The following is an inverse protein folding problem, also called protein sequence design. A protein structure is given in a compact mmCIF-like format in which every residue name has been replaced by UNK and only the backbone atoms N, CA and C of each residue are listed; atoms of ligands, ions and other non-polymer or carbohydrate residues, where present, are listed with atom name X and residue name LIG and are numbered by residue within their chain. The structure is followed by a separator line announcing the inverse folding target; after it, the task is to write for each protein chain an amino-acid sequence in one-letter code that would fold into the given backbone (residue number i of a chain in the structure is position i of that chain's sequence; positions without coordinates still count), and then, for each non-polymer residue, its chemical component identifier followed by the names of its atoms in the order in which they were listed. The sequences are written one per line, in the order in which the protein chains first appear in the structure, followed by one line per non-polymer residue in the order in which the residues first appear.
data_IF_520406632168
#
_entry.id   IF_520406632168
#
_cell.length_a   1.000
_cell.length_b   1.000
_cell.length_c   1.000
_cell.angle_alpha   90.00
_cell.angle_beta   90.00
_cell.angle_gamma   90.00
#
_symmetry.space_group_name_H-M   'P 1'
#
loop_
_entity.id
_entity.type
_entity.pdbx_description
1 polymer ?
#
# COMPACT_ATOMS: atom_id res chain seq x y z
N UNK A 1 2.95 8.04 -24.01
CA UNK A 1 2.04 8.65 -25.13
C UNK A 1 2.57 9.71 -26.26
N UNK A 2 2.61 8.93 -27.10
CA UNK A 2 3.05 9.61 -28.37
C UNK A 2 2.98 11.03 -27.98
N UNK A 3 1.64 11.76 -28.09
CA UNK A 3 1.24 13.28 -28.08
C UNK A 3 1.75 13.83 -26.96
N UNK A 4 2.27 12.96 -25.64
CA UNK A 4 2.80 13.82 -24.43
C UNK A 4 1.23 14.94 -23.67
N UNK A 5 0.42 13.85 -23.91
CA UNK A 5 -1.07 14.35 -23.38
C UNK A 5 -0.95 13.76 -21.49
N UNK A 6 -0.32 12.93 -21.25
CA UNK A 6 0.13 12.47 -20.31
C UNK A 6 1.15 13.22 -19.02
N UNK A 7 0.67 13.74 -18.18
CA UNK A 7 1.66 14.26 -17.43
C UNK A 7 1.52 14.13 -15.78
N UNK A 8 2.55 14.36 -15.04
CA UNK A 8 2.35 13.81 -13.64
C UNK A 8 2.66 15.38 -13.05
N UNK A 9 1.29 15.76 -12.17
CA UNK A 9 1.62 17.38 -11.89
C UNK A 9 2.91 17.16 -10.79
N UNK A 10 3.56 18.34 -10.31
CA UNK A 10 4.92 18.51 -9.94
C UNK A 10 4.74 18.52 -8.07
N UNK A 11 3.05 19.51 -8.06
CA UNK A 11 2.82 19.71 -6.44
C UNK A 11 2.33 18.62 -5.76
N UNK A 12 1.53 17.94 -6.40
CA UNK A 12 0.52 16.61 -5.41
C UNK A 12 0.66 15.11 -6.29
N UNK A 13 1.64 15.38 -7.06
CA UNK A 13 1.99 14.13 -7.98
C UNK A 13 0.97 13.18 -8.85
N UNK A 14 -0.25 13.88 -9.15
CA UNK A 14 -1.35 12.84 -9.48
C UNK A 14 -1.18 13.47 -11.18
N UNK A 15 -1.64 11.86 -11.30
CA UNK A 15 -1.11 12.07 -13.03
C UNK A 15 -2.36 11.89 -13.48
N UNK A 16 -2.47 13.13 -14.89
CA UNK A 16 -3.75 13.69 -15.56
C UNK A 16 -3.65 12.97 -16.75
N UNK A 17 -4.68 13.57 -17.72
CA UNK A 17 -4.63 13.07 -19.31
C UNK A 17 -4.98 14.85 -20.05
N UNK A 18 -4.47 15.50 -19.90
CA UNK A 18 -4.67 16.41 -21.02
C UNK A 18 -5.60 16.23 -22.12
N UNK A 19 -6.79 16.59 -22.39
CA UNK A 19 -8.04 16.28 -22.50
C UNK A 19 -7.89 17.14 -24.02
N UNK A 20 -7.52 18.58 -23.62
CA UNK A 20 -7.45 19.11 -25.31
C UNK A 20 -5.55 19.01 -26.04
N UNK A 21 -4.98 18.08 -25.14
CA UNK A 21 -3.49 17.82 -25.83
C UNK A 21 -3.68 16.13 -26.31
N UNK A 22 -4.96 15.42 -25.76
CA UNK A 22 -5.15 14.18 -25.85
C UNK A 22 -5.72 13.51 -28.33
N UNK A 23 -4.86 13.18 -28.68
CA UNK A 23 -5.07 12.70 -29.85
C UNK A 23 -5.84 11.37 -30.10
N UNK A 24 -5.90 10.75 -29.31
CA UNK A 24 -7.08 9.44 -29.15
C UNK A 24 -6.33 8.40 -29.56
N UNK A 25 -4.77 8.50 -29.66
CA UNK A 25 -3.64 7.13 -30.13
C UNK A 25 -4.23 5.64 -29.06
N UNK A 26 -4.70 5.84 -28.05
CA UNK A 26 -5.27 4.37 -27.42
C UNK A 26 -3.83 3.86 -26.24
N UNK A 27 -2.81 4.32 -27.36
CA UNK A 27 -1.55 3.52 -26.59
C UNK A 27 -1.62 3.17 -24.88
N UNK A 28 -2.03 4.50 -24.66
CA UNK A 28 -2.04 4.66 -22.93
C UNK A 28 -2.82 3.85 -22.50
N UNK A 29 -4.51 3.20 -23.23
CA UNK A 29 -4.89 2.20 -22.56
C UNK A 29 -4.18 1.05 -22.45
N UNK A 30 -3.31 0.61 -23.75
CA UNK A 30 -2.59 -0.77 -24.11
C UNK A 30 -1.41 -0.81 -22.49
N UNK A 31 -0.65 0.21 -22.68
CA UNK A 31 0.36 0.35 -21.98
C UNK A 31 0.33 0.24 -20.66
N UNK A 32 -0.86 1.02 -19.78
CA UNK A 32 -0.89 0.87 -18.25
C UNK A 32 -1.65 -0.79 -18.07
N UNK A 33 -0.57 -1.58 -17.19
CA UNK A 33 -0.19 -2.82 -17.17
C UNK A 33 -1.79 -3.08 -15.93
N UNK A 34 -2.60 -2.09 -14.81
CA UNK A 34 -3.54 -1.92 -14.34
C UNK A 34 -4.44 -1.65 -15.06
N UNK A 35 -4.69 -1.25 -16.27
CA UNK A 35 -5.77 -0.75 -17.07
C UNK A 35 -6.99 0.13 -16.29
N UNK A 36 -6.13 1.06 -15.81
CA UNK A 36 -6.62 2.44 -14.64
C UNK A 36 -6.83 3.50 -16.36
N UNK A 37 -6.43 3.38 -17.27
CA UNK A 37 -6.48 4.47 -18.56
C UNK A 37 -8.64 3.58 -19.47
N UNK A 38 -9.20 4.78 -19.35
CA UNK A 38 -10.51 3.97 -20.08
C UNK A 38 -10.34 4.81 -21.23
N UNK A 39 -11.21 4.52 -22.41
CA UNK A 39 -11.03 5.47 -23.85
C UNK A 39 -12.91 5.47 -23.77
N UNK A 40 -13.10 6.99 -24.10
CA UNK A 40 -14.32 7.43 -23.88
C UNK A 40 -14.57 7.22 -25.34
N UNK A 41 -15.95 6.76 -26.19
CA UNK A 41 -15.79 6.69 -27.26
C UNK A 41 -16.76 7.54 -27.77
N UNK A 42 -17.42 8.39 -26.89
CA UNK A 42 -18.02 9.79 -27.23
C UNK A 42 -17.14 10.82 -27.82
N UNK A 43 -16.33 11.43 -26.51
CA UNK A 43 -15.34 12.35 -26.66
C UNK A 43 -14.32 12.11 -27.85
N UNK A 44 -13.42 10.83 -27.73
CA UNK A 44 -12.76 10.06 -28.59
C UNK A 44 -11.61 10.58 -28.09
N UNK A 45 -11.46 10.71 -26.30
CA UNK A 45 -10.54 11.09 -25.31
C UNK A 45 -10.01 9.67 -24.58
N UNK A 46 -8.85 9.31 -24.57
CA UNK A 46 -8.86 8.72 -22.77
C UNK A 46 -9.06 9.70 -21.69
N UNK A 47 -9.39 8.66 -20.40
CA UNK A 47 -9.82 9.62 -19.71
C UNK A 47 -9.48 8.46 -18.32
N UNK A 48 -9.10 9.03 -17.59
CA UNK A 48 -8.32 8.04 -15.66
C UNK A 48 -8.90 8.26 -14.58
N UNK A 49 -8.93 8.19 -13.41
CA UNK A 49 -8.56 8.53 -11.75
C UNK A 49 -7.93 9.48 -12.15
N UNK A 50 -8.88 10.72 -11.70
CA UNK A 50 -8.07 12.23 -11.25
C UNK A 50 -7.31 12.69 -10.02
N UNK A 51 -7.96 11.24 -8.93
CA UNK A 51 -7.31 10.89 -7.71
C UNK A 51 -8.70 12.63 -7.19
N UNK A 52 -9.52 12.95 -7.54
CA UNK A 52 -10.55 14.11 -7.31
C UNK A 52 -9.31 15.09 -6.62
N UNK A 53 -8.41 15.54 -7.63
CA UNK A 53 -7.64 16.87 -7.52
C UNK A 53 -8.24 17.94 -6.86
N UNK A 54 -9.62 18.26 -7.20
CA UNK A 54 -9.90 19.66 -6.99
C UNK A 54 -10.61 19.13 -5.42
N UNK A 55 -10.72 18.10 -5.45
CA UNK A 55 -11.12 17.84 -3.68
C UNK A 55 -9.72 18.34 -2.72
N UNK A 56 -8.87 17.36 -3.60
CA UNK A 56 -7.77 17.78 -2.82
C UNK A 56 -7.22 18.89 -2.47
N UNK A 57 -7.01 20.40 -3.52
CA UNK A 57 -6.81 21.45 -3.81
C UNK A 57 -7.73 22.54 -2.54
N UNK A 58 -8.38 21.59 -2.18
CA UNK A 58 -9.28 22.00 -0.72
C UNK A 58 -9.15 21.29 0.21
N UNK A 59 -8.40 20.55 0.66
CA UNK A 59 -8.42 19.87 1.26
C UNK A 59 -9.10 18.60 2.44
N UNK A 60 -9.76 18.52 0.98
CA UNK A 60 -10.66 17.33 1.22
C UNK A 60 -10.10 15.78 0.56
N UNK A 61 -10.84 15.17 1.41
CA UNK A 61 -10.09 13.83 1.07
C UNK A 61 -10.91 13.33 -0.11
N UNK A 62 -10.24 12.62 -1.19
CA UNK A 62 -10.93 12.11 -2.24
C UNK A 62 -12.03 11.51 -2.12
N UNK A 63 -13.21 11.62 -3.23
CA UNK A 63 -14.78 11.02 -3.10
C UNK A 63 -14.81 9.46 -2.44
N UNK A 64 -13.67 8.85 -3.66
CA UNK A 64 -13.78 7.49 -3.07
C UNK A 64 -13.52 6.85 -1.58
N UNK A 65 -12.02 7.69 -0.89
CA UNK A 65 -11.46 7.86 0.50
C UNK A 65 -12.55 8.26 1.24
N UNK A 66 -13.50 8.90 0.98
CA UNK A 66 -14.51 9.92 2.28
C UNK A 66 -15.38 9.20 1.65
N UNK A 67 -15.90 8.24 1.12
CA UNK A 67 -16.99 7.12 1.16
C UNK A 67 -16.81 6.18 1.71
N UNK A 68 -15.88 6.23 2.01
CA UNK A 68 -15.25 4.27 2.53
C UNK A 68 -16.38 3.89 3.34
N UNK A 69 -17.19 3.50 3.72
CA UNK A 69 -17.68 2.66 4.45
C UNK A 69 -16.84 1.99 5.70
N UNK A 70 -16.52 0.71 4.89
CA UNK A 70 -15.46 0.07 6.10
C UNK A 70 -14.15 0.89 6.38
N UNK A 71 -14.12 2.29 6.00
CA UNK A 71 -12.98 2.59 6.94
C UNK A 71 -11.37 2.43 6.68
N UNK A 72 -11.03 1.22 5.93
CA UNK A 72 -10.11 1.02 5.44
C UNK A 72 -9.00 1.85 4.37
N UNK A 73 -9.37 3.14 3.71
CA UNK A 73 -8.64 4.05 3.11
C UNK A 73 -7.98 5.18 4.12
N UNK A 74 -6.54 5.17 3.99
CA UNK A 74 -6.03 6.23 4.37
C UNK A 74 -5.31 7.19 3.24
N UNK A 75 -5.13 8.54 3.65
CA UNK A 75 -4.52 9.40 2.58
C UNK A 75 -3.44 9.87 3.78
N UNK A 76 -2.32 10.10 2.66
CA UNK A 76 -1.14 10.72 3.88
C UNK A 76 -0.30 11.52 2.51
N UNK A 77 0.56 12.06 3.19
CA UNK A 77 1.42 12.99 2.06
C UNK A 77 3.02 12.32 2.52
N UNK A 78 3.40 11.53 1.04
CA UNK A 78 4.60 11.25 1.15
C UNK A 78 6.09 11.67 0.00
N UNK A 79 7.10 11.58 1.12
CA UNK A 79 8.24 12.77 0.11
C UNK A 79 8.88 12.06 -0.56
N UNK A 80 9.25 11.87 -1.79
CA UNK A 80 10.05 10.98 -2.91
C UNK A 80 11.05 11.57 -3.31
N UNK A 81 11.86 11.05 -3.50
CA UNK A 81 13.63 11.25 -4.78
C UNK A 81 12.90 11.13 -5.90
N UNK A 82 12.73 11.74 -6.68
CA UNK A 82 12.27 11.64 -8.28
C UNK A 82 13.65 11.11 -8.92
N UNK A 83 14.74 12.01 -8.91
CA UNK A 83 15.62 11.34 -9.44
C UNK A 83 16.63 9.82 -8.98
N UNK A 84 15.55 9.33 -8.00
CA UNK A 84 15.87 7.65 -7.77
C UNK A 84 15.20 6.47 -8.69
N UNK A 85 13.81 7.29 -9.19
CA UNK A 85 13.43 6.62 -9.94
C UNK A 85 13.19 5.85 -10.39
N UNK A 86 14.19 5.67 -11.39
CA UNK A 86 14.81 5.18 -12.57
C UNK A 86 15.25 3.92 -12.24
N UNK A 87 16.46 4.23 -11.25
CA UNK A 87 17.25 2.98 -10.88
C UNK A 87 16.15 2.30 -9.73
N UNK A 88 15.45 2.64 -9.27
CA UNK A 88 14.42 2.35 -8.13
C UNK A 88 13.84 0.92 -9.00
N UNK A 89 13.32 1.47 -10.49
CA UNK A 89 12.26 0.68 -11.24
C UNK A 89 13.11 -0.04 -11.86
N UNK A 90 14.45 -0.30 -11.97
CA UNK A 90 15.61 -1.13 -12.84
C UNK A 90 16.41 -2.52 -12.31
N UNK A 91 15.90 -2.45 -10.45
CA UNK A 91 16.59 -3.11 -9.64
C UNK A 91 15.96 -4.79 -9.62
N UNK A 92 16.70 -6.03 -9.69
CA UNK A 92 15.66 -7.29 -9.52
C UNK A 92 14.71 -7.50 -8.58
N UNK A 93 13.67 -7.97 -9.14
CA UNK A 93 12.15 -8.75 -8.41
C UNK A 93 12.31 -8.98 -7.34
N UNK A 94 13.43 -9.65 -6.87
CA UNK A 94 13.73 -9.93 -5.33
C UNK A 94 13.92 -8.15 -4.21
N UNK A 95 14.32 -7.22 -5.24
CA UNK A 95 14.85 -6.10 -4.67
C UNK A 95 13.61 -5.03 -4.36
N UNK A 96 12.51 -4.70 -5.48
CA UNK A 96 11.94 -3.75 -5.90
C UNK A 96 11.02 -3.30 -4.57
N UNK A 97 10.61 -4.19 -3.86
CA UNK A 97 10.63 -3.46 -2.33
C UNK A 97 10.68 -3.05 -1.84
N UNK A 98 12.14 -3.23 -1.63
CA UNK A 98 13.36 -2.56 -0.67
C UNK A 98 13.52 -1.33 -1.60
N UNK A 99 13.39 -1.40 -2.99
CA UNK A 99 13.85 -0.03 -3.57
C UNK A 99 12.43 1.06 -3.95
N UNK A 100 11.19 0.17 -3.94
CA UNK A 100 9.66 1.41 -3.32
C UNK A 100 10.62 1.96 -1.93
N UNK A 101 10.40 1.21 -1.17
CA UNK A 101 10.38 2.03 0.09
C UNK A 101 11.95 2.91 0.67
N UNK A 102 12.71 2.75 -0.40
CA UNK A 102 14.46 3.92 -0.34
C UNK A 102 13.35 4.97 -1.08
N UNK A 103 12.81 5.15 -1.55
CA UNK A 103 12.36 6.29 -2.62
C UNK A 103 11.91 7.28 -1.77
N UNK A 104 10.84 6.78 -0.82
CA UNK A 104 10.42 7.26 0.10
C UNK A 104 11.44 7.91 1.48
N UNK A 105 11.36 9.08 1.22
CA UNK A 105 11.94 9.74 2.08
C UNK A 105 11.66 9.72 3.84
N UNK A 106 12.12 10.15 4.45
CA UNK A 106 12.01 10.37 6.25
C UNK A 106 11.39 11.68 6.09
N UNK A 107 9.99 11.76 6.42
CA UNK A 107 9.64 13.44 6.28
C UNK A 107 10.40 14.02 8.02
N UNK A 108 10.96 13.29 9.14
CA UNK A 108 11.70 13.84 10.03
C UNK A 108 13.39 14.05 10.44
N UNK A 109 13.59 13.74 8.96
CA UNK A 109 15.41 14.15 8.43
C UNK A 109 15.44 15.41 8.38
N UNK A 110 16.25 16.27 9.14
CA UNK A 110 16.82 17.50 9.06
C UNK A 110 17.21 17.82 7.59
N UNK A 111 18.11 16.91 6.82
CA UNK A 111 18.48 17.28 5.71
C UNK A 111 17.12 16.54 4.09
N UNK A 112 16.34 15.77 4.87
CA UNK A 112 15.15 15.74 3.83
C UNK A 112 14.19 17.51 3.99
N UNK A 113 14.11 17.80 4.85
CA UNK A 113 13.38 18.86 5.06
C UNK A 113 14.24 20.03 4.38
N UNK A 114 15.16 19.90 4.59
CA UNK A 114 16.00 21.56 3.80
C UNK A 114 16.12 21.11 2.44
N UNK A 115 16.32 19.69 1.90
CA UNK A 115 16.23 19.71 0.60
C UNK A 115 14.67 19.55 0.32
N UNK A 116 13.20 19.61 0.89
CA UNK A 116 11.75 19.71 0.26
C UNK A 116 11.69 21.17 0.27
N UNK A 117 12.06 21.61 1.19
CA UNK A 117 12.25 23.55 0.99
C UNK A 117 13.03 24.09 -0.06
N UNK A 118 14.18 23.44 -0.48
CA UNK A 118 14.44 24.00 -1.38
C UNK A 118 13.86 23.84 -2.75
N UNK A 119 13.16 22.60 -2.85
CA UNK A 119 12.34 22.68 -4.33
C UNK A 119 11.18 22.76 -4.21
N UNK A 120 10.77 23.72 -2.79
CA UNK A 120 9.58 24.55 -3.27
C UNK A 120 8.49 23.79 -2.17
N UNK A 121 8.36 22.99 -1.54
CA UNK A 121 7.84 22.35 -0.83
C UNK A 121 6.96 23.10 0.26
N UNK A 122 5.92 23.47 0.83
CA UNK A 122 5.55 24.28 1.71
C UNK A 122 5.40 24.00 3.43
N UNK A 123 5.15 24.44 4.56
CA UNK A 123 5.44 23.63 5.54
C UNK A 123 4.16 23.08 6.07
N UNK A 124 2.90 23.42 5.21
CA UNK A 124 2.14 22.70 5.45
C UNK A 124 1.84 20.86 4.83
N UNK A 125 2.26 21.43 3.51
CA UNK A 125 2.69 19.80 3.15
C UNK A 125 4.21 19.18 4.15
N UNK A 126 4.76 19.47 4.76
CA UNK A 126 5.75 19.10 5.41
C UNK A 126 4.90 18.38 6.68
N UNK A 127 4.60 19.31 7.24
CA UNK A 127 3.40 19.17 8.49
C UNK A 127 2.39 17.03 8.81
N UNK A 128 1.71 17.59 7.19
CA UNK A 128 1.42 16.32 6.76
C UNK A 128 2.08 15.60 6.40
N UNK A 129 2.87 15.63 5.82
CA UNK A 129 4.36 14.40 5.60
C UNK A 129 4.59 13.57 7.18
N UNK A 130 4.90 14.58 8.18
CA UNK A 130 5.51 13.83 9.24
C UNK A 130 3.91 13.50 10.11
N UNK A 131 3.14 13.53 9.86
CA UNK A 131 1.63 12.94 10.48
C UNK A 131 0.86 12.26 9.34
N UNK A 132 1.71 12.22 8.31
CA UNK A 132 1.09 10.67 7.27
C UNK A 132 1.07 9.22 8.03
N UNK A 133 -0.46 9.26 7.90
CA UNK A 133 -0.69 7.70 8.26
C UNK A 133 -0.25 6.89 7.32
N UNK A 134 -0.13 6.85 6.23
CA UNK A 134 0.62 6.47 4.92
C UNK A 134 1.94 5.57 4.86
N UNK A 135 2.70 7.02 5.26
CA UNK A 135 4.30 7.37 5.84
C UNK A 135 4.14 5.90 6.61
N UNK A 136 3.78 6.31 7.97
CA UNK A 136 3.67 5.13 8.83
C UNK A 136 3.23 3.48 8.61
N UNK A 137 2.41 3.13 7.86
CA UNK A 137 2.15 2.30 7.11
C UNK A 137 3.23 1.04 6.65
N UNK A 138 3.89 1.97 5.74
CA UNK A 138 4.56 2.06 4.07
C UNK A 138 5.92 1.52 5.79
N UNK A 139 6.71 2.75 5.96
CA UNK A 139 8.36 3.09 6.20
C UNK A 139 8.15 2.45 8.29
N UNK A 140 7.61 2.54 9.03
CA UNK A 140 7.74 2.48 9.98
C UNK A 140 6.92 0.82 10.66
N UNK A 141 6.17 0.61 10.21
CA UNK A 141 5.47 -0.72 10.78
C UNK A 141 5.63 -1.43 9.40
N UNK A 142 5.65 -1.16 7.95
CA UNK A 142 6.16 -2.18 6.60
C UNK A 142 5.03 -3.51 6.73
N UNK A 143 3.73 -2.76 6.79
CA UNK A 143 2.17 -3.35 6.88
C UNK A 143 1.97 -3.04 5.60
N UNK A 144 2.32 -2.12 5.06
CA UNK A 144 1.45 -1.79 3.50
C UNK A 144 2.83 -1.90 2.25
N UNK A 145 1.93 -2.60 1.48
CA UNK A 145 2.81 -3.22 0.22
C UNK A 145 2.08 -2.60 -1.11
N UNK A 146 3.03 -2.41 -2.10
CA UNK A 146 2.88 -1.97 -3.08
C UNK A 146 1.85 -2.51 -4.38
N UNK A 147 1.03 -2.50 -5.09
CA UNK A 147 -0.03 -3.75 -5.91
C UNK A 147 1.32 -3.95 -7.08
N UNK A 148 1.56 -5.28 -7.31
CA UNK A 148 2.29 -5.32 -8.71
C UNK A 148 3.24 -5.10 -9.03
N UNK A 149 4.33 -4.58 -7.76
CA UNK A 149 5.77 -4.17 -8.09
C UNK A 149 6.45 -4.40 -9.36
N UNK A 150 5.97 -5.86 -9.66
CA UNK A 150 7.20 -6.33 -10.69
C UNK A 150 6.35 -5.47 -11.94
N UNK A 151 5.46 -4.68 -12.20
CA UNK A 151 5.32 -3.79 -13.38
C UNK A 151 6.40 -2.54 -13.17
N UNK A 152 6.95 -2.44 -12.03
CA UNK A 152 8.12 -1.21 -12.34
C UNK A 152 7.46 0.27 -13.02
N UNK A 153 6.17 0.17 -12.14
CA UNK A 153 5.29 1.49 -12.26
C UNK A 153 5.90 2.66 -10.86
N UNK A 154 6.36 2.18 -10.40
CA UNK A 154 6.42 2.81 -9.00
C UNK A 154 5.14 3.27 -8.36
N UNK A 155 4.21 2.37 -8.22
CA UNK A 155 3.11 2.19 -7.69
C UNK A 155 2.45 3.20 -6.37
N UNK A 156 1.76 4.51 -6.09
CA UNK A 156 1.94 5.07 -4.86
C UNK A 156 0.40 4.65 -3.94
N UNK A 157 -0.40 3.75 -4.30
CA UNK A 157 -1.08 3.29 -4.01
C UNK A 157 -0.89 1.70 -3.11
N UNK A 158 -1.03 1.66 -1.87
CA UNK A 158 -0.14 0.65 -0.99
C UNK A 158 -1.54 0.14 -0.60
N UNK A 159 -1.14 -1.21 -0.05
CA UNK A 159 -2.67 -2.35 0.47
C UNK A 159 -2.07 -3.05 1.41
N UNK A 160 -2.39 -3.31 2.68
CA UNK A 160 -2.22 -3.69 3.64
C UNK A 160 -2.83 -5.21 3.27
N UNK A 161 -2.12 -6.60 3.22
CA UNK A 161 -3.12 -7.79 2.86
C UNK A 161 -3.97 -8.64 3.89
N UNK A 162 -4.67 -9.08 3.80
CA UNK A 162 -6.04 -9.81 4.38
C UNK A 162 -5.57 -10.39 5.30
N UNK A 163 -6.11 -10.63 6.39
CA UNK A 163 -5.76 -12.24 7.30
C UNK A 163 -7.45 -12.68 6.49
N UNK A 164 -6.44 -13.93 6.55
CA UNK A 164 -7.87 -15.20 6.25
C UNK A 164 -7.95 -15.59 7.32
N UNK A 165 -9.49 -16.25 7.34
CA UNK A 165 -10.30 -17.48 8.47
C UNK A 165 -9.16 -18.86 8.08
N UNK A 166 -9.54 -19.88 8.97
CA UNK A 166 -9.04 -20.65 9.05
C UNK A 166 -9.58 -21.48 8.30
N UNK A 167 -8.87 -22.71 7.89
CA UNK A 167 -10.02 -23.59 7.19
C UNK A 167 -10.71 -24.36 8.04
N UNK A 168 -12.21 -25.07 8.12
CA UNK A 168 -13.31 -26.08 8.85
C UNK A 168 -12.74 -27.10 8.05
N UNK A 169 -11.94 -28.00 8.49
CA UNK A 169 -11.79 -29.58 8.83
C UNK A 169 -13.35 -30.18 8.91
N UNK A 170 -13.77 -30.58 8.19
CA UNK A 170 -15.03 -31.80 8.37
C UNK A 170 -14.62 -33.29 8.95
N UNK A 171 -15.25 -33.35 10.14
CA UNK A 171 -14.90 -34.70 11.05
C UNK A 171 -16.37 -35.01 11.14
N UNK A 172 -17.04 -36.34 10.79
CA UNK A 172 -17.98 -36.94 11.64
C UNK A 172 -19.48 -35.85 11.26
N UNK A 173 -19.45 -35.69 9.99
CA UNK A 173 -20.78 -34.62 9.31
C UNK A 173 -20.85 -33.64 10.35
N UNK A 174 -19.87 -32.92 11.75
CA UNK A 174 -19.67 -31.72 11.61
C UNK A 174 -18.23 -30.53 11.16
N UNK A 175 -18.99 -29.25 10.88
CA UNK A 175 -17.54 -28.81 11.03
C UNK A 175 -16.80 -28.58 12.39
N UNK A 176 -15.65 -28.75 12.42
CA UNK A 176 -15.19 -28.40 13.13
C UNK A 176 -13.83 -26.96 12.78
N UNK A 177 -14.12 -26.31 13.66
CA UNK A 177 -12.35 -25.31 13.29
C UNK A 177 -11.54 -26.33 13.69
N UNK A 178 -10.37 -26.13 12.37
CA UNK A 178 -8.94 -27.05 13.02
C UNK A 178 -8.21 -26.27 14.44
N UNK A 179 -8.96 -25.98 15.56
CA UNK A 179 -8.36 -25.17 16.69
C UNK A 179 -8.37 -26.07 17.19
N UNK A 180 -7.01 -26.81 17.93
CA UNK A 180 -6.45 -27.31 19.38
C UNK A 180 -7.40 -26.88 20.84
N UNK A 181 -7.45 -27.41 21.61
CA UNK A 181 -8.21 -27.14 22.40
C UNK A 181 -6.88 -26.40 23.54
N UNK A 182 -5.70 -26.28 22.87
CA UNK A 182 -4.76 -25.85 23.88
C UNK A 182 -4.60 -24.83 24.17
N UNK A 183 -4.77 -23.89 25.33
CA UNK A 183 -4.30 -22.33 25.57
C UNK A 183 -3.35 -21.82 25.44
N UNK A 184 -2.62 -21.14 24.43
CA UNK A 184 -1.75 -20.50 24.03
C UNK A 184 -1.67 -19.74 23.00
N UNK A 185 -1.56 -18.36 22.93
CA UNK A 185 -1.19 -17.60 21.98
C UNK A 185 -0.50 -17.76 20.79
N UNK A 186 0.24 -18.79 20.80
CA UNK A 186 0.54 -19.63 19.63
C UNK A 186 0.77 -19.73 18.55
N UNK A 187 -1.15 -20.73 18.91
CA UNK A 187 -1.71 -21.02 17.90
C UNK A 187 -2.05 -20.27 16.96
N UNK A 188 -2.17 -18.47 17.03
CA UNK A 188 -2.50 -17.93 16.13
C UNK A 188 -1.29 -17.78 14.40
N UNK A 189 -0.22 -18.41 14.95
CA UNK A 189 1.50 -18.16 13.75
C UNK A 189 1.39 -19.66 12.90
N UNK A 190 0.93 -20.63 13.72
CA UNK A 190 1.09 -21.74 12.96
C UNK A 190 -0.18 -22.15 12.17
N UNK A 191 -1.13 -21.16 12.07
CA UNK A 191 -2.42 -21.12 11.32
C UNK A 191 -2.55 -20.61 10.23
N UNK A 192 -0.95 -19.69 9.73
CA UNK A 192 -1.02 -19.16 8.61
C UNK A 192 -0.23 -19.98 7.48
N UNK A 193 0.14 -21.20 7.19
CA UNK A 193 -0.30 -22.36 6.66
C UNK A 193 -1.56 -22.42 6.16
N UNK A 194 -2.31 -22.43 7.22
CA UNK A 194 -3.63 -23.35 7.15
C UNK A 194 -4.58 -22.49 6.62
N UNK A 195 -4.31 -21.03 6.51
CA UNK A 195 -5.30 -20.08 5.70
C UNK A 195 -5.81 -20.59 4.96
N UNK A 196 -7.51 -19.84 4.69
CA UNK A 196 -8.18 -20.16 3.42
C UNK A 196 -6.95 -19.77 2.41
N UNK A 197 -6.74 -18.50 2.24
CA UNK A 197 -6.17 -17.69 1.30
C UNK A 197 -4.78 -18.42 0.99
N UNK A 198 -4.10 -18.46 0.09
CA UNK A 198 -2.99 -18.93 -0.03
C UNK A 198 -2.02 -17.94 -0.04
N UNK A 199 -1.02 -17.65 0.77
CA UNK A 199 -0.48 -17.01 1.17
C UNK A 199 1.24 -16.43 -0.18
N UNK A 200 1.34 -17.57 -1.57
CA UNK A 200 1.77 -17.50 -2.43
C UNK A 200 0.65 -16.59 -3.42
N UNK A 201 -0.53 -16.81 -3.50
CA UNK A 201 -1.51 -15.54 -3.88
C UNK A 201 -1.50 -14.28 -3.62
N UNK A 202 -1.23 -14.20 -2.51
CA UNK A 202 -0.82 -12.46 -1.71
C UNK A 202 0.33 -12.26 -2.46
N UNK A 203 1.58 -13.02 -2.50
CA UNK A 203 2.69 -12.73 -2.80
C UNK A 203 2.89 -12.77 -4.00
N UNK A 204 2.70 -13.06 -5.27
CA UNK A 204 1.91 -13.19 -6.29
C UNK A 204 1.75 -11.44 -6.84
N UNK A 205 0.40 -10.95 -5.48
CA UNK A 205 0.00 -9.80 -5.70
C UNK A 205 0.88 -8.64 -5.23
N UNK A 206 1.66 -8.92 -4.34
CA UNK A 206 2.21 -7.57 -3.39
C UNK A 206 3.65 -7.66 -3.44
N UNK A 207 4.19 -8.74 -3.75
CA UNK A 207 5.56 -9.14 -3.55
C UNK A 207 6.69 -9.82 -4.78
N UNK A 208 5.55 -9.62 -5.54
CA UNK A 208 6.49 -10.41 -6.71
C UNK A 208 6.74 -11.72 -6.78
N UNK A 209 6.12 -12.04 -5.86
CA UNK A 209 5.99 -13.99 -5.44
C UNK A 209 6.89 -14.35 -4.05
N UNK A 210 7.58 -13.02 -3.60
CA UNK A 210 8.46 -13.28 -2.38
C UNK A 210 7.15 -13.63 -1.20
N UNK A 211 7.14 -14.63 -0.44
CA UNK A 211 5.88 -15.23 0.83
C UNK A 211 6.62 -14.69 1.82
N UNK A 212 7.69 -14.25 1.81
CA UNK A 212 8.48 -14.08 3.62
C UNK A 212 8.23 -12.89 3.73
N UNK A 213 7.87 -11.38 2.72
CA UNK A 213 7.68 -10.62 3.30
C UNK A 213 6.08 -10.45 3.58
N UNK A 214 5.32 -11.47 2.43
CA UNK A 214 3.93 -11.56 3.34
C UNK A 214 3.54 -11.98 4.75
N UNK A 215 3.81 -13.30 4.77
CA UNK A 215 4.35 -14.24 6.10
C UNK A 215 4.58 -12.74 7.31
N UNK A 216 5.63 -12.09 7.12
CA UNK A 216 6.30 -11.16 8.40
C UNK A 216 4.95 -10.01 8.12
N UNK A 217 4.01 -9.80 7.65
CA UNK A 217 3.45 -8.55 7.66
C UNK A 217 2.43 -9.58 8.13
N UNK A 218 1.68 -10.59 7.77
CA UNK A 218 0.80 -11.37 8.19
C UNK A 218 0.61 -11.45 9.87
N UNK A 219 2.20 -12.01 9.96
CA UNK A 219 2.55 -12.43 11.63
C UNK A 219 2.46 -10.80 12.33
N UNK A 220 2.91 -9.65 11.84
CA UNK A 220 2.66 -8.07 12.58
C UNK A 220 1.20 -8.13 12.68
N UNK A 221 0.40 -8.08 11.88
CA UNK A 221 -1.29 -8.35 12.25
C UNK A 221 -1.74 -8.87 13.04
N UNK A 222 -1.24 -10.18 13.31
CA UNK A 222 -1.87 -11.41 14.45
C UNK A 222 -1.13 -10.94 15.72
N UNK A 223 0.17 -10.21 15.85
CA UNK A 223 0.89 -10.21 16.87
C UNK A 223 0.25 -8.71 17.72
N UNK A 224 0.00 -7.87 17.21
CA UNK A 224 -1.08 -6.62 17.77
C UNK A 224 -2.44 -6.95 18.19
N UNK A 225 -2.80 -8.09 17.33
CA UNK A 225 -4.19 -8.69 17.55
C UNK A 225 -3.92 -9.10 19.16
N UNK A 226 -2.79 -9.70 19.28
CA UNK A 226 -2.91 -10.67 20.63
C UNK A 226 -2.45 -9.96 21.50
N UNK A 227 -1.98 -8.85 21.37
CA UNK A 227 -1.60 -7.53 22.30
C UNK A 227 -2.18 -7.27 22.69
N UNK A 228 -3.37 -6.23 21.73
CA UNK A 228 -4.81 -5.64 22.15
C UNK A 228 -5.58 -6.68 23.11
N UNK A 229 -6.04 -7.96 22.83
CA UNK A 229 -6.56 -8.87 23.56
C UNK A 229 -6.55 -9.00 25.02
N UNK A 230 -4.78 -9.03 24.90
CA UNK A 230 -4.05 -9.07 26.19
C UNK A 230 -4.45 -8.25 27.10
N UNK A 231 -4.19 -6.72 26.62
CA UNK A 231 -4.38 -5.09 26.84
C UNK A 231 -5.89 -5.31 27.36
N UNK A 232 -6.90 -5.50 26.51
CA UNK A 232 -8.14 -5.51 26.86
C UNK A 232 -9.50 -5.92 27.41
N UNK A 233 -8.67 -7.59 27.39
CA UNK A 233 -9.40 -8.49 28.12
C UNK A 233 -8.92 -9.08 29.72
N UNK A 234 -7.42 -9.44 28.77
CA UNK A 234 -6.82 -10.60 30.09
C UNK A 234 -6.35 -9.18 31.03
N UNK A 235 -5.77 -8.36 30.70
CA UNK A 235 -5.27 -6.61 31.80
C UNK A 235 -4.39 -7.26 31.90
N UNK A 236 -3.59 -8.41 31.70
CA UNK A 236 -1.99 -8.50 32.29
C UNK A 236 -1.41 -7.89 30.63
N UNK A 237 -0.27 -7.13 30.89
CA UNK A 237 0.79 -6.38 30.33
C UNK A 237 2.04 -7.10 30.38
N UNK A 238 2.51 -8.22 30.07
CA UNK A 238 4.34 -8.55 29.95
C UNK A 238 4.11 -7.51 29.50
N UNK A 239 5.30 -6.92 30.26
CA UNK A 239 6.67 -5.91 29.90
C UNK A 239 7.57 -6.16 28.47
N UNK A 240 7.34 -7.48 28.46
CA UNK A 240 8.79 -8.17 27.66
C UNK A 240 7.79 -8.52 26.34
N UNK A 241 7.77 -7.64 25.24
CA UNK A 241 7.40 -8.01 24.37
C UNK A 241 9.10 -8.56 23.15
N UNK A 242 9.25 -9.79 23.94
CA UNK A 242 10.38 -10.49 23.00
C UNK A 242 9.38 -11.95 22.94
N UNK A 243 9.12 -12.30 21.45
CA UNK A 243 8.92 -13.16 21.01
C UNK A 243 10.35 -14.43 21.25
N UNK A 244 10.45 -15.07 22.51
CA UNK A 244 11.20 -15.78 21.90
C UNK A 244 11.51 -16.92 21.03
N UNK A 245 12.14 -17.52 20.58
CA UNK A 245 12.34 -17.85 19.47
C UNK A 245 11.80 -19.54 19.30
#
# INVERSE_FOLDING_TARGET
CPSGAIYKRAEDGVVLVNENNCRAWRMCVAACPYKKVYYNWSSGKSEKCILCFPRMETDQAPACAHSCVGRIRYMGVLLYDADRIPGAAGVSDSELISAHNEVILDPNDPEVIAAARANGIDEGWLESARKSPVYKFIKVWKMALPLHPEYRTMAMMYYVPPLSPVVSVVEDELFRLDITDEKHDFEVFHHLDSARLPIQYLANLFTAGDEKIIRQVLRKMLAVRIYMRQKSVEKEISSEGRIQA
#
